data_IF_692445786666
#
_entry.id   IF_692445786666
#
_cell.length_a   1.000
_cell.length_b   1.000
_cell.length_c   1.000
_cell.angle_alpha   90.00
_cell.angle_beta   90.00
_cell.angle_gamma   90.00
#
_symmetry.space_group_name_H-M   'P 1'
#
loop_
_entity.id
_entity.type
_entity.pdbx_description
1 polymer ?
#
# COMPACT_ATOMS: atom_id res chain seq x y z
N UNK A 1 -13.67 4.19 0.77
CA UNK A 1 -14.26 3.90 -0.48
C UNK A 1 -15.39 2.68 -0.57
N UNK A 2 -15.34 2.21 0.47
CA UNK A 2 -17.12 1.79 -0.19
C UNK A 2 -18.15 2.54 0.63
N UNK A 3 -18.20 3.31 1.28
CA UNK A 3 -18.80 4.82 1.32
C UNK A 3 -19.51 5.55 0.24
N UNK A 4 -18.57 5.61 -0.65
CA UNK A 4 -18.40 5.78 -2.44
C UNK A 4 -19.05 4.64 -3.24
N UNK A 5 -19.66 3.66 -2.82
CA UNK A 5 -19.58 2.76 -3.59
C UNK A 5 -19.16 1.36 -4.50
N UNK A 6 -17.84 1.75 -4.00
CA UNK A 6 -16.61 0.35 -4.42
C UNK A 6 -16.99 -0.72 -3.98
N UNK A 7 -16.80 -2.03 -4.54
CA UNK A 7 -17.15 -3.20 -3.95
C UNK A 7 -15.44 -3.81 -3.44
N UNK A 8 -15.33 -4.11 -2.45
CA UNK A 8 -14.35 -4.02 -1.37
C UNK A 8 -14.04 -5.49 -1.51
N UNK A 9 -13.07 -6.02 -1.52
CA UNK A 9 -11.81 -7.40 -0.95
C UNK A 9 -11.38 -6.84 0.37
N UNK A 10 -11.38 -7.25 1.01
CA UNK A 10 -10.60 -6.13 2.41
C UNK A 10 -9.33 -8.25 2.66
N UNK A 11 -8.09 -7.58 2.34
CA UNK A 11 -7.42 -8.95 2.34
C UNK A 11 -6.84 -8.27 3.96
N UNK A 12 -6.66 -9.26 4.94
CA UNK A 12 -5.58 -9.41 6.41
C UNK A 12 -5.29 -10.37 6.55
N UNK A 13 -4.26 -10.89 7.13
CA UNK A 13 -3.79 -11.88 7.55
C UNK A 13 -3.92 -12.09 8.71
N UNK A 14 -4.41 -10.97 9.59
CA UNK A 14 -4.42 -11.05 11.20
C UNK A 14 -3.48 -10.94 11.73
N UNK A 15 -1.89 -10.53 11.21
CA UNK A 15 -0.74 -10.28 12.03
C UNK A 15 -0.26 -9.32 13.19
N UNK A 16 0.16 -9.72 14.17
CA UNK A 16 0.77 -8.69 15.28
C UNK A 16 1.33 -7.47 13.67
N UNK A 17 1.71 -6.52 14.77
CA UNK A 17 2.77 -5.57 13.83
C UNK A 17 4.17 -6.12 13.93
N UNK A 18 4.56 -6.82 13.65
CA UNK A 18 6.21 -7.79 13.74
C UNK A 18 5.63 -8.93 12.52
N UNK A 19 4.14 -8.92 12.11
CA UNK A 19 4.18 -10.36 11.35
C UNK A 19 4.01 -11.69 12.11
N UNK A 20 4.01 -12.12 13.25
CA UNK A 20 3.74 -12.96 13.88
C UNK A 20 2.03 -13.29 13.86
N UNK A 21 1.71 -14.70 13.63
CA UNK A 21 0.25 -14.90 13.92
C UNK A 21 0.15 -15.09 12.83
N UNK A 22 -1.97 -15.11 13.11
CA UNK A 22 -3.01 -15.13 11.85
C UNK A 22 -4.19 -15.12 12.63
N UNK A 23 -4.94 -14.01 12.52
CA UNK A 23 -6.11 -14.00 12.72
C UNK A 23 -7.46 -13.87 11.38
N UNK A 24 -7.79 -14.67 11.30
CA UNK A 24 -8.84 -14.64 10.04
C UNK A 24 -10.11 -13.83 10.42
N UNK A 25 -10.59 -13.35 12.05
CA UNK A 25 -11.55 -12.16 12.37
C UNK A 25 -10.99 -11.10 11.80
N UNK A 26 -9.66 -10.65 12.00
CA UNK A 26 -9.33 -9.26 11.58
C UNK A 26 -10.61 -8.89 10.08
N UNK A 27 -10.10 -9.28 8.87
CA UNK A 27 -10.71 -8.85 7.77
C UNK A 27 -12.44 -9.21 7.84
N UNK A 28 -12.21 -9.95 8.35
CA UNK A 28 -14.43 -10.24 8.54
C UNK A 28 -15.10 -9.09 9.23
N UNK A 29 -14.09 -8.72 11.02
CA UNK A 29 -14.62 -7.49 11.03
C UNK A 29 -14.69 -6.06 10.84
N UNK A 30 -13.97 -5.82 9.65
CA UNK A 30 -14.03 -4.71 8.84
C UNK A 30 -14.90 -4.87 7.81
N UNK A 31 -15.56 -6.02 7.20
CA UNK A 31 -16.12 -6.24 5.98
C UNK A 31 -17.67 -6.39 6.54
N UNK A 32 -17.65 -6.99 8.32
CA UNK A 32 -18.52 -6.41 8.66
C UNK A 32 -19.32 -5.09 8.68
N UNK A 33 -18.24 -4.37 9.59
CA UNK A 33 -18.19 -2.91 9.59
C UNK A 33 -19.05 -2.08 8.39
N UNK A 34 -17.85 -2.94 6.88
CA UNK A 34 -18.53 -2.01 5.52
C UNK A 34 -19.98 -2.05 5.39
N UNK A 35 -20.36 -3.47 5.60
CA UNK A 35 -21.81 -3.97 5.46
C UNK A 35 -22.71 -3.57 6.14
N UNK A 36 -22.78 -3.22 7.46
CA UNK A 36 -23.22 -2.45 8.49
C UNK A 36 -23.48 -1.10 8.12
N UNK A 37 -22.37 -0.35 7.53
CA UNK A 37 -22.89 1.58 6.94
C UNK A 37 -23.28 1.16 5.61
N UNK A 38 -23.70 -0.31 5.25
CA UNK A 38 -24.16 -0.31 3.56
C UNK A 38 -23.62 -0.41 2.43
N UNK A 39 -22.20 -0.31 2.51
CA UNK A 39 -21.17 -1.07 1.87
C UNK A 39 -21.18 -2.05 1.35
N UNK A 40 -20.69 -2.66 0.58
CA UNK A 40 -20.15 -4.23 0.10
C UNK A 40 -18.69 -4.59 0.08
N UNK A 41 -18.58 -5.61 0.63
CA UNK A 41 -17.19 -6.01 0.74
C UNK A 41 -17.53 -7.53 1.23
N UNK A 42 -16.24 -8.26 0.82
CA UNK A 42 -15.53 -9.81 1.56
C UNK A 42 -14.39 -9.96 1.66
N UNK A 43 -14.59 -10.72 2.41
CA UNK A 43 -12.82 -10.96 3.17
C UNK A 43 -12.05 -11.90 2.64
N UNK A 44 -10.21 -11.72 2.59
CA UNK A 44 -9.76 -12.99 2.05
C UNK A 44 -8.97 -12.73 3.75
N UNK A 45 -8.25 -13.84 3.60
CA UNK A 45 -6.90 -13.78 4.61
C UNK A 45 -5.52 -14.63 4.44
N UNK A 46 -5.37 -14.54 2.74
CA UNK A 46 -4.29 -15.12 2.42
C UNK A 46 -3.23 -14.15 2.80
N UNK A 47 -2.07 -14.60 2.99
CA UNK A 47 -0.87 -13.64 2.68
C UNK A 47 0.06 -13.35 1.62
N UNK A 48 0.06 -12.14 1.49
CA UNK A 48 0.67 -11.40 0.51
C UNK A 48 2.55 -11.71 0.07
N UNK A 49 2.54 -12.40 1.37
CA UNK A 49 4.17 -12.53 0.93
C UNK A 49 4.62 -13.62 0.32
N UNK A 50 3.06 -14.59 -0.69
CA UNK A 50 3.31 -15.21 -1.45
C UNK A 50 3.08 -14.99 -2.86
N UNK A 51 3.00 -15.93 -3.97
CA UNK A 51 2.68 -15.81 -5.21
C UNK A 51 1.51 -16.29 -5.19
N UNK A 52 0.99 -17.70 -4.72
CA UNK A 52 -0.20 -17.88 -4.37
C UNK A 52 -1.35 -17.19 -3.84
N UNK A 53 -0.89 -16.84 -2.68
CA UNK A 53 -1.62 -15.64 -1.97
C UNK A 53 -2.36 -14.33 -2.71
N UNK A 54 -1.48 -13.66 -3.27
CA UNK A 54 -1.83 -12.43 -3.98
C UNK A 54 -2.31 -13.07 -5.64
N UNK A 55 -2.41 -14.31 -5.60
CA UNK A 55 -3.55 -14.34 -7.34
C UNK A 55 -4.35 -14.94 -6.77
N UNK A 56 -4.77 -15.39 -4.89
CA UNK A 56 -6.07 -16.02 -4.40
C UNK A 56 -6.78 -14.66 -3.78
N UNK A 57 -6.26 -13.49 -3.83
CA UNK A 57 -6.37 -12.29 -3.21
C UNK A 57 -7.58 -11.85 -4.10
N UNK A 58 -6.69 -11.71 -5.82
CA UNK A 58 -7.03 -11.34 -6.85
C UNK A 58 -8.53 -11.56 -7.18
N UNK A 59 -8.56 -13.50 -7.29
CA UNK A 59 -9.47 -14.20 -7.65
C UNK A 59 -10.34 -13.77 -6.81
N UNK A 60 -10.35 -13.58 -5.26
CA UNK A 60 -11.66 -13.36 -4.70
C UNK A 60 -12.53 -12.31 -5.16
N UNK A 61 -11.70 -11.17 -5.86
CA UNK A 61 -12.52 -9.83 -6.77
C UNK A 61 -13.02 -10.42 -7.69
N UNK A 62 -12.09 -11.05 -8.43
CA UNK A 62 -12.77 -11.84 -9.73
C UNK A 62 -14.16 -12.51 -9.38
N UNK A 63 -14.14 -13.67 -8.30
CA UNK A 63 -14.96 -14.66 -8.26
C UNK A 63 -16.24 -13.85 -7.66
N UNK A 64 -16.05 -12.41 -6.87
CA UNK A 64 -17.14 -12.04 -6.20
C UNK A 64 -18.06 -10.70 -6.97
N UNK A 65 -16.77 -10.23 -7.47
CA UNK A 65 -17.27 -8.73 -8.55
C UNK A 65 -17.22 -8.68 -9.88
N UNK A 66 -16.16 -10.11 -10.69
CA UNK A 66 -16.23 -10.12 -11.90
C UNK A 66 -14.76 -9.35 -12.40
N UNK A 67 -14.14 -8.46 -11.87
CA UNK A 67 -13.55 -7.34 -12.23
C UNK A 67 -12.41 -6.95 -11.10
N UNK A 68 -11.18 -6.66 -11.45
CA UNK A 68 -10.55 -5.56 -10.46
C UNK A 68 -10.27 -4.52 -11.30
N UNK A 69 -10.30 -3.19 -10.32
CA UNK A 69 -10.22 -1.91 -10.98
C UNK A 69 -9.28 -1.00 -10.10
N UNK A 70 -9.03 -1.26 -9.09
CA UNK A 70 -8.22 -0.64 -7.71
C UNK A 70 -7.28 -1.61 -6.94
N UNK A 71 -5.90 -1.70 -6.79
CA UNK A 71 -5.13 -1.99 -6.04
C UNK A 71 -4.72 -1.56 -4.87
N UNK A 72 -4.55 -1.69 -3.70
CA UNK A 72 -4.50 -1.06 -2.60
C UNK A 72 -3.40 -1.52 -1.95
N UNK A 73 -1.93 -1.93 -1.90
CA UNK A 73 -0.67 -2.00 -1.46
C UNK A 73 -0.57 -1.49 0.04
N UNK A 74 -1.02 -2.12 0.97
CA UNK A 74 -1.24 -1.36 2.10
C UNK A 74 -0.29 -2.36 2.95
N UNK A 75 -0.60 -3.76 3.11
CA UNK A 75 -0.32 -4.97 3.77
C UNK A 75 1.49 -4.40 4.44
N UNK A 76 1.91 -4.67 5.65
CA UNK A 76 3.08 -4.25 6.34
C UNK A 76 3.21 -4.62 8.20
N UNK A 77 4.22 -5.22 8.24
CA UNK A 77 4.95 -5.41 8.90
C UNK A 77 6.12 -4.63 9.80
N UNK A 78 6.64 -4.11 10.87
CA UNK A 78 7.59 -3.50 11.42
C UNK A 78 8.89 -4.34 12.03
N UNK A 79 9.79 -4.75 11.88
CA UNK A 79 11.41 -5.57 12.42
C UNK A 79 12.23 -4.61 12.63
N UNK A 80 12.06 -3.62 12.94
CA UNK A 80 13.02 -2.25 13.56
C UNK A 80 14.37 -3.14 14.32
N UNK A 81 16.11 -2.74 13.42
CA UNK A 81 17.03 -3.06 14.39
C UNK A 81 18.34 -2.00 13.74
N UNK A 82 19.32 -1.95 14.39
CA UNK A 82 20.19 -1.45 13.67
C UNK A 82 21.19 -1.87 12.72
N UNK A 83 21.51 -1.30 11.77
CA UNK A 83 21.86 -2.47 10.68
C UNK A 83 23.04 -3.06 11.31
N UNK A 84 24.14 -2.95 11.90
CA UNK A 84 24.83 -4.24 12.13
C UNK A 84 24.57 -5.47 12.73
N UNK A 85 23.55 -5.37 13.72
CA UNK A 85 22.66 -6.36 14.30
C UNK A 85 21.17 -7.04 13.28
N UNK A 86 21.01 -6.50 12.03
CA UNK A 86 19.69 -6.72 11.48
C UNK A 86 20.41 -8.15 10.60
N UNK A 87 19.63 -9.05 11.04
CA UNK A 87 20.23 -10.30 10.33
C UNK A 87 18.74 -11.05 9.37
N UNK A 88 18.89 -11.84 8.47
CA UNK A 88 18.09 -11.90 7.24
C UNK A 88 16.42 -12.27 8.22
N UNK A 89 16.56 -12.58 9.53
CA UNK A 89 14.89 -12.87 10.23
C UNK A 89 14.49 -11.63 10.29
N UNK A 90 15.32 -10.05 10.54
CA UNK A 90 14.57 -9.09 10.32
C UNK A 90 14.53 -8.44 8.84
N UNK A 91 15.25 -8.66 8.10
CA UNK A 91 14.96 -8.43 6.69
C UNK A 91 14.16 -8.69 5.86
N UNK A 92 14.27 -10.46 5.76
CA UNK A 92 13.34 -11.34 4.90
C UNK A 92 11.61 -10.81 4.81
N UNK A 93 11.26 -11.17 5.89
CA UNK A 93 9.65 -10.75 6.04
C UNK A 93 9.49 -9.46 5.82
N UNK A 94 10.15 -8.33 6.15
CA UNK A 94 9.89 -6.91 5.69
C UNK A 94 9.68 -7.04 4.46
N UNK A 95 11.01 -7.53 3.54
CA UNK A 95 10.89 -7.14 1.92
C UNK A 95 9.64 -8.40 1.55
N UNK A 96 9.39 -9.78 1.85
CA UNK A 96 8.65 -10.24 1.58
C UNK A 96 6.76 -9.55 1.43
N UNK A 97 6.79 -9.20 2.97
CA UNK A 97 5.30 -8.34 2.94
C UNK A 97 5.36 -7.03 2.16
N UNK A 98 6.20 -5.88 2.36
CA UNK A 98 6.14 -4.75 1.60
C UNK A 98 6.35 -5.13 -0.07
N UNK A 99 7.56 -5.45 -0.53
CA UNK A 99 8.27 -4.86 -1.21
C UNK A 99 7.52 -6.79 -2.58
N UNK A 100 8.10 -7.49 -2.38
CA UNK A 100 7.34 -8.74 -2.96
C UNK A 100 5.88 -9.19 -3.00
N UNK A 101 5.46 -8.60 -1.73
CA UNK A 101 4.03 -8.68 -1.70
C UNK A 101 2.78 -7.83 -2.48
N UNK A 102 3.72 -6.40 -3.05
CA UNK A 102 3.38 -5.61 -3.90
C UNK A 102 3.16 -5.88 -5.63
N UNK A 103 4.49 -6.68 -5.58
CA UNK A 103 4.36 -7.77 -6.65
C UNK A 103 3.47 -8.55 -7.01
N UNK A 104 3.52 -9.52 -5.79
CA UNK A 104 2.03 -10.61 -5.98
C UNK A 104 1.01 -10.39 -6.19
N UNK A 105 0.79 -9.79 -5.72
CA UNK A 105 -0.46 -8.93 -5.84
C UNK A 105 -1.05 -8.15 -7.40
N UNK A 106 -0.47 -7.10 -7.46
CA UNK A 106 -0.32 -6.41 -8.85
C UNK A 106 -0.29 -7.28 -10.15
N UNK A 107 0.62 -8.00 -9.68
CA UNK A 107 0.90 -8.58 -11.46
C UNK A 107 -0.46 -9.30 -11.66
N UNK A 108 -0.98 -10.30 -10.63
CA UNK A 108 -2.42 -10.50 -11.35
C UNK A 108 -3.23 -9.83 -11.60
N UNK A 109 -3.73 -8.65 -10.91
CA UNK A 109 -4.49 -7.56 -11.08
C UNK A 109 -3.81 -7.25 -12.41
N UNK A 110 -2.88 -6.68 -12.38
CA UNK A 110 -2.49 -6.42 -13.93
C UNK A 110 -2.78 -6.98 -15.21
N UNK A 111 -3.13 -8.19 -15.14
CA UNK A 111 -3.21 -9.03 -16.63
C UNK A 111 -5.01 -8.56 -16.87
N UNK A 112 -5.69 -8.32 -15.80
CA UNK A 112 -6.98 -7.85 -16.09
C UNK A 112 -7.34 -6.39 -16.20
N UNK A 113 -6.64 -5.51 -15.85
CA UNK A 113 -6.58 -4.37 -16.19
C UNK A 113 -6.41 -3.93 -17.27
N UNK A 114 -5.19 -4.59 -17.68
CA UNK A 114 -4.95 -4.36 -19.17
C UNK A 114 -6.09 -5.04 -19.97
N UNK A 115 -6.76 -5.74 -20.07
CA UNK A 115 -7.77 -6.47 -20.90
C UNK A 115 -8.88 -5.38 -20.47
N UNK A 116 -9.42 -4.91 -19.20
CA UNK A 116 -10.12 -3.62 -19.24
C UNK A 116 -9.70 -2.90 -19.50
N UNK A 117 -8.62 -2.61 -20.30
CA UNK A 117 -8.41 -0.91 -20.00
C UNK A 117 -8.68 0.18 -19.06
N UNK A 118 -8.68 -0.54 -18.08
CA UNK A 118 -8.47 0.10 -16.84
C UNK A 118 -7.91 -0.16 -15.34
N UNK A 119 -7.09 0.55 -14.45
CA UNK A 119 -6.61 0.44 -13.71
C UNK A 119 -6.33 1.45 -12.91
N UNK A 120 -6.04 1.39 -11.18
CA UNK A 120 -5.32 2.30 -10.42
C UNK A 120 -4.72 1.61 -9.41
N UNK A 121 -3.72 1.58 -9.19
CA UNK A 121 -2.45 0.91 -8.24
C UNK A 121 -1.80 1.83 -7.27
N UNK A 122 -2.14 1.99 -5.87
CA UNK A 122 -1.60 3.12 -5.14
C UNK A 122 -0.82 1.90 -3.92
N UNK A 123 0.64 2.61 -3.80
CA UNK A 123 0.86 1.33 -2.68
C UNK A 123 1.96 2.37 -2.00
N UNK A 124 1.86 2.04 -0.88
CA UNK A 124 1.97 2.71 0.73
C UNK A 124 3.33 2.54 1.05
N UNK A 125 4.11 3.72 0.51
CA UNK A 125 5.66 3.94 0.97
C UNK A 125 5.66 4.62 2.94
N UNK A 126 7.19 5.13 2.76
CA UNK A 126 6.64 5.79 4.07
C UNK A 126 7.63 7.00 3.99
N UNK A 127 8.04 8.13 4.76
CA UNK A 127 8.87 8.82 4.80
C UNK A 127 9.94 8.40 5.34
N UNK A 128 9.97 7.17 6.20
CA UNK A 128 11.08 6.44 6.46
C UNK A 128 11.91 5.65 5.25
N UNK A 129 11.12 5.23 3.81
CA UNK A 129 12.12 5.33 2.82
C UNK A 129 12.39 5.99 2.08
N UNK A 130 11.97 7.29 1.88
CA UNK A 130 12.05 8.57 0.77
C UNK A 130 12.96 9.26 1.95
N UNK A 131 13.74 9.45 3.31
CA UNK A 131 14.61 10.41 3.73
C UNK A 131 15.33 9.45 4.76
N UNK A 132 14.94 8.56 4.42
CA UNK A 132 15.45 7.61 5.61
C UNK A 132 15.06 7.75 7.02
N UNK A 133 15.13 6.29 7.96
CA UNK A 133 15.19 6.32 9.20
C UNK A 133 15.80 5.48 9.80
N UNK A 134 16.79 5.98 11.21
CA UNK A 134 17.57 4.67 11.71
C UNK A 134 16.75 3.71 12.23
N UNK A 135 17.81 2.50 12.31
CA UNK A 135 17.43 1.16 12.67
C UNK A 135 16.35 0.37 11.38
N UNK A 136 16.07 1.05 10.67
CA UNK A 136 14.90 1.26 9.24
C UNK A 136 15.11 0.15 7.85
N UNK A 137 16.81 0.07 8.01
CA UNK A 137 17.29 -0.30 6.92
C UNK A 137 16.68 -1.12 6.10
N UNK A 138 15.95 -2.51 6.38
CA UNK A 138 14.97 -3.68 6.07
C UNK A 138 13.64 -2.72 5.33
N UNK A 139 12.92 -1.90 6.34
CA UNK A 139 11.85 -1.73 6.03
C UNK A 139 11.76 -0.10 4.66
N UNK A 140 13.14 0.94 5.05
CA UNK A 140 13.35 1.81 4.36
C UNK A 140 13.53 1.51 2.83
N UNK A 141 14.69 0.37 2.83
CA UNK A 141 14.35 -0.27 1.41
C UNK A 141 13.37 -0.94 0.39
N UNK A 142 12.57 -1.91 1.39
CA UNK A 142 11.82 -2.04 0.99
C UNK A 142 10.20 -0.42 0.35
N UNK A 143 10.33 0.29 1.35
CA UNK A 143 9.50 1.16 0.87
C UNK A 143 9.91 2.14 0.03
N UNK A 144 11.44 2.38 -0.36
CA UNK A 144 11.84 3.18 -1.43
C UNK A 144 11.44 1.79 -2.79
N UNK A 145 12.00 0.91 -2.74
CA UNK A 145 11.70 0.07 -3.83
C UNK A 145 10.11 -0.09 -4.01
N UNK A 146 9.02 0.31 -3.56
CA UNK A 146 7.96 0.68 -3.93
C UNK A 146 7.64 2.15 -4.47
N UNK A 147 8.32 2.66 -4.71
CA UNK A 147 8.54 3.99 -5.19
C UNK A 147 8.95 3.70 -6.64
N UNK A 148 10.61 2.88 -6.86
CA UNK A 148 10.54 2.60 -8.00
C UNK A 148 9.56 1.82 -8.94
N UNK A 149 9.23 0.65 -8.68
CA UNK A 149 8.04 -0.13 -8.73
C UNK A 149 6.80 0.61 -9.25
N UNK A 150 6.63 1.36 -8.44
CA UNK A 150 5.24 2.51 -9.10
C UNK A 150 5.28 3.53 -10.32
N UNK A 151 6.43 3.77 -10.47
CA UNK A 151 7.78 4.52 -11.56
C UNK A 151 7.67 3.50 -12.96
N UNK A 152 7.77 2.38 -12.57
CA UNK A 152 7.64 1.31 -13.67
C UNK A 152 6.28 1.71 -14.71
N UNK A 153 5.27 1.24 -13.41
CA UNK A 153 4.34 0.49 -13.80
C UNK A 153 3.63 1.59 -14.25
N UNK A 154 4.06 2.83 -13.95
CA UNK A 154 3.45 4.28 -14.58
C UNK A 154 3.47 4.65 -15.74
N UNK A 155 4.59 3.99 -16.18
CA UNK A 155 5.36 4.37 -17.73
C UNK A 155 4.69 2.91 -18.61
N UNK A 156 4.73 1.95 -18.44
CA UNK A 156 3.74 0.49 -18.99
C UNK A 156 2.56 0.55 -18.95
N UNK A 157 1.88 1.38 -17.51
CA UNK A 157 0.44 1.30 -17.40
C UNK A 157 0.04 2.27 -18.56
N UNK A 158 0.78 3.57 -18.78
CA UNK A 158 -0.09 4.30 -19.89
C UNK A 158 -0.69 4.30 -20.88
N UNK A 159 -0.33 3.41 -21.78
CA UNK A 159 -1.79 3.00 -23.29
C UNK A 159 -2.62 2.32 -22.47
N UNK A 160 -2.48 1.53 -21.58
CA UNK A 160 -3.70 1.06 -21.06
C UNK A 160 -4.94 1.58 -19.99
N UNK A 161 -4.65 2.89 -19.63
CA UNK A 161 -5.15 3.67 -18.76
C UNK A 161 -5.18 3.21 -17.27
N UNK A 162 -3.60 2.58 -17.36
CA UNK A 162 -3.43 1.84 -15.43
C UNK A 162 -2.62 2.91 -14.82
N UNK A 163 -2.58 3.67 -14.31
CA UNK A 163 -2.32 4.81 -13.38
C UNK A 163 -2.02 3.92 -11.67
N UNK A 164 -0.65 4.75 -11.46
CA UNK A 164 0.00 3.91 -10.34
C UNK A 164 0.85 5.02 -10.04
N UNK A 165 0.73 5.28 -8.30
CA UNK A 165 0.57 5.96 -7.30
C UNK A 165 1.46 5.85 -5.99
N UNK A 166 2.17 6.85 -5.56
CA UNK A 166 2.23 6.42 -3.66
C UNK A 166 2.42 7.27 -3.15
N UNK A 167 1.71 6.86 -1.98
CA UNK A 167 1.48 7.65 -0.56
C UNK A 167 2.72 7.51 0.67
N UNK A 168 3.21 8.03 0.86
CA UNK A 168 3.64 8.03 2.10
C UNK A 168 3.18 8.75 3.58
N UNK A 169 2.02 8.06 4.33
CA UNK A 169 1.55 8.66 5.21
C UNK A 169 2.20 8.50 6.52
N UNK A 170 1.31 10.07 7.67
CA UNK A 170 1.58 9.90 8.60
C UNK A 170 0.75 9.55 8.94
N UNK A 171 0.57 8.75 10.28
CA UNK A 171 -1.04 8.45 11.12
C UNK A 171 -0.78 8.09 12.24
N UNK A 172 -1.52 8.25 13.13
CA UNK A 172 -1.92 7.57 14.55
C UNK A 172 -2.38 5.85 14.48
N UNK A 173 -1.40 5.33 14.02
CA UNK A 173 -1.58 3.67 14.57
C UNK A 173 -0.55 2.78 14.81
N UNK A 174 -1.50 1.61 15.56
CA UNK A 174 -0.91 0.97 15.81
C UNK A 174 1.25 0.49 15.87
N UNK A 175 1.05 1.13 14.95
CA UNK A 175 2.76 0.88 14.28
C UNK A 175 3.42 2.28 15.03
N UNK A 176 2.33 3.24 15.04
CA UNK A 176 2.95 4.51 15.46
C UNK A 176 2.97 5.01 16.57
N UNK A 177 1.43 4.65 17.28
CA UNK A 177 1.32 5.43 18.77
C UNK A 177 2.25 5.43 19.63
N UNK A 178 3.24 4.91 19.97
CA UNK A 178 4.56 4.92 20.46
C UNK A 178 5.65 6.26 19.73
N UNK A 179 5.14 6.32 18.81
CA UNK A 179 6.27 7.67 18.12
C UNK A 179 5.79 9.19 18.20
N UNK A 180 4.75 9.21 18.30
CA UNK A 180 3.69 10.58 17.79
C UNK A 180 3.51 11.73 19.26
N UNK A 181 3.88 11.32 20.12
CA UNK A 181 3.65 11.88 21.28
C UNK A 181 2.54 13.11 21.67
N UNK A 182 2.81 14.25 21.27
CA UNK A 182 1.52 15.35 21.40
C UNK A 182 1.05 15.91 20.51
N UNK A 183 1.59 15.31 18.88
CA UNK A 183 1.23 15.50 17.98
C UNK A 183 0.21 14.35 17.21
N UNK A 184 0.11 13.10 17.86
CA UNK A 184 -0.66 11.94 17.81
C UNK A 184 -2.51 12.41 17.50
N UNK A 185 -2.75 12.77 18.59
CA UNK A 185 -4.42 13.36 18.50
C UNK A 185 -4.61 14.51 17.01
N UNK A 186 -3.65 14.95 16.02
CA UNK A 186 -3.94 15.20 14.95
C UNK A 186 -3.79 14.38 13.68
N UNK A 187 -3.11 13.30 13.70
CA UNK A 187 -2.82 12.61 12.86
C UNK A 187 -4.31 11.76 12.65
N UNK A 188 -5.23 11.82 12.51
CA UNK A 188 -6.61 10.44 12.79
C UNK A 188 -6.15 10.15 11.18
N UNK A 189 -6.17 8.31 11.32
CA UNK A 189 -5.79 7.83 9.65
C UNK A 189 -7.04 8.27 8.69
N UNK A 190 -8.45 8.94 9.28
CA UNK A 190 -9.14 9.41 8.20
C UNK A 190 -8.28 10.51 7.57
N UNK A 191 -7.62 10.93 7.90
CA UNK A 191 -7.13 12.40 6.96
C UNK A 191 -6.30 11.55 6.29
N UNK A 192 -5.71 10.34 6.20
CA UNK A 192 -5.48 10.01 4.73
C UNK A 192 -6.13 9.57 3.24
N UNK A 193 -7.58 9.19 3.84
CA UNK A 193 -8.52 9.22 2.76
C UNK A 193 -8.89 9.76 2.05
N UNK A 194 -8.85 10.92 1.72
CA UNK A 194 -9.12 11.45 0.61
C UNK A 194 -8.22 11.54 -0.41
N UNK A 195 -6.68 11.63 -0.35
CA UNK A 195 -5.81 11.40 -1.67
C UNK A 195 -6.10 10.24 -1.84
N UNK A 196 -5.96 9.01 -1.13
CA UNK A 196 -6.28 7.51 -1.82
C UNK A 196 -7.67 7.11 -2.85
N UNK A 197 -8.73 8.27 -1.81
CA UNK A 197 -10.17 8.11 -2.43
C UNK A 197 -10.35 8.87 -4.57
N UNK A 198 -9.06 10.13 -3.76
CA UNK A 198 -8.68 10.55 -5.46
C UNK A 198 -7.58 9.80 -6.48
N UNK A 199 -6.70 9.38 -5.60
CA UNK A 199 -5.91 8.34 -6.56
C UNK A 199 -6.40 7.43 -7.18
N UNK A 200 -7.90 6.48 -7.02
CA UNK A 200 -8.77 5.75 -7.18
C UNK A 200 -9.62 6.06 -8.20
N UNK A 201 -9.97 7.40 -7.80
CA UNK A 201 -10.85 8.19 -8.88
C UNK A 201 -10.57 7.83 -10.23
N UNK A 202 -11.72 7.40 -11.06
CA UNK A 202 -11.36 7.69 -13.06
C UNK A 202 -10.76 8.96 -13.25
N UNK A 203 -11.20 10.06 -12.79
CA UNK A 203 -10.60 11.70 -13.17
C UNK A 203 -9.41 11.61 -12.79
N UNK A 204 -9.12 10.69 -12.02
CA UNK A 204 -7.51 10.79 -11.50
C UNK A 204 -7.03 10.61 -12.89
N UNK A 205 -6.01 12.11 -12.87
CA UNK A 205 -5.04 12.35 -14.38
C UNK A 205 -3.23 11.70 -13.80
N UNK A 206 -3.13 12.01 -12.85
CA UNK A 206 -1.93 11.70 -12.25
C UNK A 206 -1.15 10.00 -12.26
N UNK A 207 -0.17 10.30 -12.75
CA UNK A 207 0.38 8.73 -12.73
C UNK A 207 2.41 8.85 -12.15
N UNK A 208 2.95 7.87 -11.55
CA UNK A 208 4.07 7.98 -10.95
C UNK A 208 4.52 9.23 -10.10
N UNK A 209 3.69 9.65 -9.14
CA UNK A 209 3.63 10.28 -8.31
C UNK A 209 3.71 9.63 -6.61
N UNK A 210 4.14 10.79 -6.00
CA UNK A 210 4.82 10.13 -4.70
C UNK A 210 3.97 11.83 -3.54
N UNK A 211 3.43 11.21 -2.96
CA UNK A 211 2.57 12.18 -2.00
C UNK A 211 2.41 11.60 -0.81
N UNK A 212 3.13 12.73 0.20
CA UNK A 212 3.48 12.72 1.56
C UNK A 212 1.87 13.14 2.01
N UNK A 213 1.56 12.28 2.65
CA UNK A 213 -0.14 12.95 3.46
C UNK A 213 -0.13 12.57 5.43
N UNK A 214 -0.77 13.57 5.60
CA UNK A 214 -0.65 13.20 7.18
C UNK A 214 -1.62 14.76 8.13
N UNK A 215 -2.41 14.63 8.81
CA UNK A 215 -2.70 16.16 9.47
C UNK A 215 -3.43 17.07 8.56
N UNK A 216 -4.32 16.31 7.31
CA UNK A 216 -5.43 16.93 6.49
C UNK A 216 -3.97 17.92 5.44
N UNK A 217 -2.89 17.66 5.66
CA UNK A 217 -1.31 18.37 4.14
C UNK A 217 -1.44 16.97 3.68
N UNK A 218 -1.51 17.21 2.54
CA UNK A 218 -1.07 16.07 1.36
C UNK A 218 -0.03 17.45 0.38
N UNK A 219 1.01 16.65 0.24
CA UNK A 219 2.69 17.20 -0.53
C UNK A 219 2.72 16.66 -1.31
N UNK A 220 3.09 16.88 -2.68
CA UNK A 220 3.94 16.09 -3.85
C UNK A 220 5.72 15.90 -3.35
N UNK A 221 6.08 15.08 -3.28
CA UNK A 221 7.18 14.60 -3.22
C UNK A 221 7.92 13.89 -4.33
N UNK A 222 9.55 15.00 -4.85
CA UNK A 222 9.57 14.93 -6.11
C UNK A 222 11.03 13.75 -6.42
N UNK A 223 11.79 13.33 -7.11
CA UNK A 223 13.07 13.01 -7.23
C UNK A 223 13.82 14.24 -8.25
N UNK A 224 14.70 15.19 -7.92
CA UNK A 224 14.94 15.64 -8.56
C UNK A 224 16.77 15.67 -8.93
N UNK A 225 17.23 15.81 -10.17
CA UNK A 225 18.74 15.63 -10.68
C UNK A 225 19.67 17.16 -10.93
N UNK A 226 20.63 17.60 -10.10
CA UNK A 226 21.19 18.61 -10.07
C UNK A 226 21.70 18.95 -11.88
N UNK A 227 22.36 19.91 -12.44
CA UNK A 227 22.65 20.12 -13.60
C UNK A 227 24.06 18.99 -13.94
N UNK A 228 24.62 18.92 -12.74
CA UNK A 228 25.91 17.43 -13.04
C UNK A 228 27.06 18.61 -12.98
N UNK A 229 28.41 17.97 -13.18
CA UNK A 229 29.39 18.85 -13.55
C UNK A 229 30.11 18.11 -14.55
N UNK A 230 30.27 19.48 -15.33
CA UNK A 230 31.09 18.91 -16.83
C UNK A 230 32.15 18.97 -16.53
N UNK A 231 33.36 17.95 -17.12
CA UNK A 231 35.05 18.40 -17.45
C UNK A 231 35.24 18.76 -19.23
#
# INVERSE_FOLDING_TARGET
>A
LASRGALIVVNDLGGAVDGAGSDASAAQKVVDEIRAAGGEAVANHDSVSTPEGGESIIKTAIDAYGRVDIVINNAGILRDKTFHNMTSEFVDPVIDVHLKGAFNVTRPAWIHMREQGYGRVISTSSAAGIFGNFGQANYGAAKMGLVGFTRVLAAEGAKYNIKSNVIAPLALTRMTENLMGAIGDKLDPSLVTPIVAWLAHEDCDVSGEIYSVGGGRVARVFIGETQGFYK
#
